data_IF_736793316853
#
_entry.id   IF_736793316853
#
_cell.length_a   1.000
_cell.length_b   1.000
_cell.length_c   1.000
_cell.angle_alpha   90.00
_cell.angle_beta   90.00
_cell.angle_gamma   90.00
#
_symmetry.space_group_name_H-M   'P 1'
#
loop_
_entity.id
_entity.type
_entity.pdbx_description
1 polymer ?
#
# COMPACT_ATOMS: atom_id res chain seq x y z
N UNK A 1 13.93 -4.19 -5.77
CA UNK A 1 12.61 -4.90 -5.86
C UNK A 1 11.38 -4.28 -6.05
N UNK A 2 11.47 -3.15 -4.91
CA UNK A 2 9.94 -1.76 -5.34
C UNK A 2 10.38 -1.27 -6.32
N UNK A 3 11.75 -0.83 -7.21
CA UNK A 3 11.34 -0.39 -8.49
C UNK A 3 10.90 -0.76 -9.42
N UNK A 4 11.33 -2.42 -9.59
CA UNK A 4 11.48 -3.17 -10.61
C UNK A 4 9.40 -3.34 -10.39
N UNK A 5 9.32 -3.21 -9.50
CA UNK A 5 7.49 -3.42 -9.15
C UNK A 5 6.92 -2.39 -9.54
N UNK A 6 7.11 -1.41 -9.47
CA UNK A 6 6.95 -0.06 -9.88
C UNK A 6 6.69 0.09 -11.74
N UNK A 7 7.48 -0.46 -12.03
CA UNK A 7 7.78 -0.27 -13.48
C UNK A 7 7.00 -1.70 -14.43
N UNK A 8 6.52 -2.75 -13.72
CA UNK A 8 6.00 -3.76 -14.35
C UNK A 8 4.51 -3.77 -13.73
N UNK A 9 4.40 -2.67 -12.71
CA UNK A 9 2.94 -2.20 -12.55
C UNK A 9 2.55 -0.84 -13.97
N UNK A 10 3.10 -0.21 -13.96
CA UNK A 10 2.66 1.14 -15.12
C UNK A 10 2.99 -0.09 -16.50
N UNK A 11 3.87 -0.62 -16.71
CA UNK A 11 3.56 -1.41 -18.13
C UNK A 11 2.48 -1.94 -18.26
N UNK A 12 2.43 -3.18 -17.23
CA UNK A 12 1.00 -3.77 -17.01
C UNK A 12 -0.33 -3.21 -17.07
N UNK A 13 -0.40 -2.00 -16.09
CA UNK A 13 -1.71 -1.14 -16.46
C UNK A 13 -2.17 -1.04 -17.68
N UNK A 14 -0.88 0.07 -18.05
CA UNK A 14 -0.98 0.53 -19.85
C UNK A 14 -1.39 -0.43 -20.88
N UNK A 15 -0.98 -1.28 -20.80
CA UNK A 15 -1.31 -2.45 -21.79
C UNK A 15 -2.84 -3.28 -21.28
N UNK A 16 -3.14 -3.06 -19.69
CA UNK A 16 -4.05 -4.05 -19.60
C UNK A 16 -5.42 -2.90 -20.20
N UNK A 17 -5.00 -1.37 -19.75
CA UNK A 17 -6.43 -0.30 -20.21
C UNK A 17 -6.32 -0.34 -21.50
N UNK A 18 -5.57 -0.61 -22.76
CA UNK A 18 -5.58 -0.50 -23.38
C UNK A 18 -6.35 -1.68 -24.46
N UNK A 19 -5.99 -2.94 -23.91
CA UNK A 19 -6.95 -3.82 -24.08
C UNK A 19 -8.68 -4.17 -23.86
N UNK A 20 -8.96 -2.91 -22.97
CA UNK A 20 -9.98 -2.73 -23.20
C UNK A 20 -10.71 -1.54 -24.40
N UNK A 21 -10.02 -0.93 -25.26
CA UNK A 21 -10.02 -0.57 -26.02
C UNK A 21 -10.14 1.15 -25.42
N UNK A 22 -9.42 1.35 -24.57
CA UNK A 22 -9.19 3.24 -23.95
C UNK A 22 -8.19 3.43 -25.26
N UNK A 23 -8.70 4.83 -25.46
CA UNK A 23 -7.08 5.43 -26.20
C UNK A 23 -5.61 5.31 -25.23
N UNK A 24 -4.80 5.51 -25.53
CA UNK A 24 -3.87 5.80 -25.03
C UNK A 24 -3.88 6.68 -23.98
N UNK A 25 -4.01 8.26 -24.65
CA UNK A 25 -4.89 9.40 -23.79
C UNK A 25 -5.30 9.02 -22.53
N UNK A 26 -6.46 8.54 -22.63
CA UNK A 26 -7.45 7.71 -21.36
C UNK A 26 -7.07 7.38 -20.55
N UNK A 27 -5.97 6.43 -20.63
CA UNK A 27 -5.48 5.32 -20.31
C UNK A 27 -4.35 6.10 -19.79
N UNK A 28 -3.82 7.36 -19.99
CA UNK A 28 -2.83 7.99 -19.31
C UNK A 28 -3.39 8.84 -17.87
N UNK A 29 -4.23 9.13 -18.25
CA UNK A 29 -5.25 10.19 -17.46
C UNK A 29 -5.51 9.56 -16.56
N UNK A 30 -6.36 8.21 -16.65
CA UNK A 30 -6.37 7.68 -15.55
C UNK A 30 -5.36 6.79 -14.11
N UNK A 31 -4.08 6.47 -15.14
CA UNK A 31 -2.93 6.30 -14.37
C UNK A 31 -2.81 7.54 -14.08
N UNK A 32 -2.71 8.66 -14.24
CA UNK A 32 -1.71 10.16 -13.71
C UNK A 32 -2.93 10.02 -12.85
N UNK A 33 -4.36 9.81 -12.71
CA UNK A 33 -5.65 10.19 -11.24
C UNK A 33 -4.74 9.84 -10.25
N UNK A 34 -4.21 8.17 -10.81
CA UNK A 34 -4.33 7.19 -9.60
C UNK A 34 -2.87 7.85 -9.03
N UNK A 35 -2.21 7.74 -9.73
CA UNK A 35 -0.56 7.57 -9.22
C UNK A 35 -0.53 9.09 -8.70
N UNK A 36 -1.15 10.36 -9.23
CA UNK A 36 -0.74 11.94 -9.35
C UNK A 36 -1.46 12.11 -7.94
N UNK A 37 -3.07 11.74 -7.74
CA UNK A 37 -3.91 12.04 -6.49
C UNK A 37 -4.05 11.22 -5.43
N UNK A 38 -4.18 9.63 -5.85
CA UNK A 38 -4.65 8.82 -4.82
C UNK A 38 -3.31 8.93 -3.84
N UNK A 39 -2.17 7.87 -4.59
CA UNK A 39 -1.09 7.66 -4.29
C UNK A 39 -0.18 8.67 -3.13
N UNK A 40 -0.65 9.62 -3.51
CA UNK A 40 -0.47 10.93 -2.97
C UNK A 40 -0.78 11.44 -1.95
N UNK A 41 -2.12 11.15 -1.37
CA UNK A 41 -3.04 10.99 -0.63
C UNK A 41 -2.92 9.96 0.70
N UNK A 42 -2.69 8.76 0.06
CA UNK A 42 -2.38 7.70 0.58
C UNK A 42 -0.74 8.07 1.44
N UNK A 43 -0.01 8.22 0.59
CA UNK A 43 1.31 8.51 1.31
C UNK A 43 1.33 8.65 2.45
N UNK A 44 0.68 9.69 3.20
CA UNK A 44 0.34 10.82 4.42
C UNK A 44 0.61 9.63 5.61
N UNK A 45 -0.72 9.31 5.75
CA UNK A 45 -1.18 7.89 6.59
C UNK A 45 0.33 6.54 6.67
N UNK A 46 0.43 6.19 5.52
CA UNK A 46 1.35 5.34 5.39
C UNK A 46 3.14 6.04 6.00
N UNK A 47 3.42 7.21 5.50
CA UNK A 47 4.84 7.86 5.78
C UNK A 47 4.68 7.52 7.80
N UNK A 48 3.47 8.17 8.12
CA UNK A 48 2.97 8.16 9.49
C UNK A 48 4.02 6.48 10.09
N UNK A 49 3.18 5.79 9.90
CA UNK A 49 3.16 4.15 9.99
C UNK A 49 5.02 3.91 10.13
N UNK A 50 4.97 4.16 8.34
CA UNK A 50 6.33 4.00 8.62
C UNK A 50 7.20 4.32 9.29
N UNK A 51 7.31 5.61 9.96
CA UNK A 51 8.25 6.34 10.74
C UNK A 51 8.17 5.78 11.98
N UNK A 52 6.82 5.14 12.56
CA UNK A 52 6.70 4.75 13.69
C UNK A 52 7.02 3.03 13.55
N UNK A 53 7.30 2.59 12.61
CA UNK A 53 7.69 0.91 12.74
C UNK A 53 9.24 1.03 12.64
N UNK A 54 9.73 2.04 12.01
CA UNK A 54 11.39 2.23 11.89
C UNK A 54 11.70 2.61 13.57
N UNK A 55 11.23 3.36 14.00
CA UNK A 55 11.42 3.95 15.65
C UNK A 55 11.36 2.37 16.64
N UNK A 56 10.46 1.31 16.16
CA UNK A 56 10.75 0.58 17.30
C UNK A 56 11.60 -0.88 16.73
N UNK A 57 12.29 -0.43 15.44
CA UNK A 57 13.31 -1.63 15.06
C UNK A 57 14.46 -1.31 16.03
N UNK A 58 15.07 -0.77 16.97
CA UNK A 58 15.55 -0.82 17.58
C UNK A 58 15.29 -1.25 19.02
N UNK A 59 13.85 -0.98 19.53
CA UNK A 59 13.41 -1.62 20.58
C UNK A 59 13.30 -3.29 20.67
N UNK A 60 12.98 -3.52 19.72
CA UNK A 60 12.92 -5.34 18.95
C UNK A 60 14.32 -5.66 19.09
N UNK A 61 15.62 -5.33 18.47
CA UNK A 61 16.97 -5.46 18.33
C UNK A 61 17.22 -5.89 19.67
N UNK A 62 17.16 -4.78 20.70
CA UNK A 62 17.67 -4.51 21.57
C UNK A 62 17.56 -6.21 23.14
N UNK A 63 16.04 -6.27 22.72
CA UNK A 63 15.17 -7.18 23.46
C UNK A 63 15.78 -8.63 23.05
N UNK A 64 15.87 -8.65 22.05
CA UNK A 64 17.08 -9.84 21.12
C UNK A 64 17.70 -9.99 21.84
N UNK A 65 19.07 -9.04 21.67
CA UNK A 65 20.20 -9.25 22.29
C UNK A 65 19.70 -9.67 23.34
N UNK A 66 19.06 -9.44 24.46
CA UNK A 66 19.00 -9.77 25.70
C UNK A 66 18.45 -11.29 25.99
N UNK A 67 18.30 -11.60 24.73
CA UNK A 67 18.13 -13.24 24.66
C UNK A 67 16.66 -12.71 25.43
N UNK A 68 15.34 -11.97 25.83
CA UNK A 68 14.38 -12.08 26.27
C UNK A 68 13.29 -11.70 25.03
N UNK A 69 13.08 -13.23 24.29
CA UNK A 69 11.88 -13.42 23.69
C UNK A 69 10.47 -12.96 23.73
N UNK A 70 10.27 -12.74 24.78
CA UNK A 70 8.82 -12.81 25.40
C UNK A 70 8.51 -10.77 25.57
N UNK A 71 9.97 -10.34 25.70
CA UNK A 71 9.45 -8.76 25.88
C UNK A 71 9.50 -8.33 23.67
N UNK A 72 10.35 -9.11 23.26
CA UNK A 72 9.93 -8.60 21.67
C UNK A 72 8.68 -9.79 20.95
N UNK A 73 8.74 -10.25 21.55
CA UNK A 73 6.76 -10.69 21.34
C UNK A 73 6.13 -9.66 22.08
N UNK A 74 6.47 -8.83 23.06
CA UNK A 74 4.67 -7.62 23.37
C UNK A 74 5.13 -6.74 23.05
N UNK A 75 6.52 -6.61 22.30
CA UNK A 75 7.00 -5.02 21.40
C UNK A 75 6.36 -5.31 20.08
N UNK A 76 6.35 -6.25 19.32
CA UNK A 76 5.58 -6.91 17.80
C UNK A 76 4.28 -7.16 18.20
N UNK A 77 3.52 -7.11 19.20
CA UNK A 77 2.21 -7.01 18.94
C UNK A 77 1.30 -5.74 19.74
N UNK A 78 2.38 -5.20 20.70
CA UNK A 78 1.84 -3.58 21.00
C UNK A 78 2.24 -3.01 19.67
N UNK A 79 3.00 -2.94 18.61
CA UNK A 79 3.29 -2.50 17.43
C UNK A 79 2.02 -2.17 16.03
N UNK A 80 1.51 -4.01 16.22
CA UNK A 80 0.80 -4.60 15.98
C UNK A 80 -0.47 -3.34 16.13
N UNK A 81 -1.07 -3.87 17.41
CA UNK A 81 -2.29 -2.95 17.80
C UNK A 81 -2.30 -1.28 17.40
N UNK A 82 -0.69 -0.72 18.03
CA UNK A 82 -0.88 0.71 17.72
C UNK A 82 -1.36 0.78 15.72
N UNK A 83 -0.27 0.09 15.17
CA UNK A 83 -0.19 0.76 13.69
C UNK A 83 -1.94 0.53 13.15
N UNK A 84 -2.86 -0.50 13.68
CA UNK A 84 -4.29 -0.81 13.31
C UNK A 84 -5.16 0.37 13.57
N UNK A 85 -4.73 0.70 15.02
CA UNK A 85 -5.36 1.42 15.56
C UNK A 85 -5.42 3.03 15.83
N UNK A 86 -4.29 3.33 14.58
CA UNK A 86 -4.14 4.47 13.98
C UNK A 86 -5.06 4.59 12.61
N UNK A 87 -4.87 3.17 11.58
CA UNK A 87 -4.84 2.92 10.48
C UNK A 87 -5.94 3.17 10.24
N UNK A 88 -7.28 2.16 11.06
CA UNK A 88 -8.69 2.71 10.96
C UNK A 88 -9.24 3.73 11.14
N UNK A 89 -9.16 4.32 11.89
CA UNK A 89 -9.95 5.86 11.74
C UNK A 89 -9.21 6.61 10.72
N UNK A 90 -7.83 6.89 9.97
CA UNK A 90 -7.01 7.28 8.96
C UNK A 90 -7.90 6.68 7.91
N UNK A 91 -8.42 5.32 7.65
CA UNK A 91 -8.99 4.68 6.74
C UNK A 91 -10.25 5.64 6.66
N UNK A 92 -11.31 5.33 7.78
CA UNK A 92 -12.80 5.74 7.69
C UNK A 92 -12.65 6.96 7.62
N UNK A 93 -11.79 8.17 8.03
CA UNK A 93 -11.96 9.04 7.91
C UNK A 93 -11.61 9.72 6.09
N UNK A 94 -10.55 8.83 5.20
CA UNK A 94 -10.70 9.35 4.37
C UNK A 94 -11.90 8.65 3.32
N UNK A 95 -11.98 7.41 3.67
CA UNK A 95 -13.36 6.83 2.85
C UNK A 95 -14.59 8.01 2.95
N UNK A 96 -14.73 8.21 4.25
CA UNK A 96 -16.19 9.07 4.60
C UNK A 96 -16.32 10.70 3.97
N UNK A 97 -14.77 10.60 3.60
CA UNK A 97 -14.35 12.33 3.54
C UNK A 97 -13.42 12.29 2.02
N UNK A 98 -14.00 10.97 1.20
CA UNK A 98 -12.89 11.15 -0.02
C UNK A 98 -13.56 12.27 -1.05
N UNK A 99 -14.82 12.87 -1.17
CA UNK A 99 -15.09 13.81 -1.92
C UNK A 99 -14.73 15.27 -1.24
N UNK A 100 -15.18 15.42 -0.21
CA UNK A 100 -14.29 16.34 0.06
C UNK A 100 -12.92 17.01 0.08
N UNK A 101 -12.50 16.07 0.63
CA UNK A 101 -10.79 15.90 0.31
C UNK A 101 -10.51 16.43 -1.18
N UNK A 102 -11.08 15.66 -1.92
CA UNK A 102 -10.82 15.79 -3.69
C UNK A 102 -11.22 17.33 -3.88
N UNK A 103 -12.50 17.81 -3.90
CA UNK A 103 -13.27 19.05 -4.03
C UNK A 103 -12.00 20.17 -3.16
N UNK A 104 -11.68 20.14 -2.12
CA UNK A 104 -10.22 20.80 -1.40
C UNK A 104 -9.02 20.76 -2.33
N UNK A 105 -8.62 19.89 -2.32
CA UNK A 105 -7.01 19.36 -2.66
C UNK A 105 -7.35 19.74 -4.78
N UNK A 106 -8.02 19.71 -4.95
CA UNK A 106 -8.41 19.48 -6.23
C UNK A 106 -9.11 19.84 -6.58
N UNK A 107 -10.13 20.67 -6.85
CA UNK A 107 -11.03 21.73 -6.80
C UNK A 107 -11.50 21.70 -8.24
N UNK A 108 -10.83 21.70 -9.39
CA UNK A 108 -10.76 21.46 -10.93
C UNK A 108 -10.47 20.42 -11.24
N UNK A 109 -10.29 19.07 -10.62
CA UNK A 109 -10.34 17.68 -11.05
C UNK A 109 -10.83 16.82 -10.07
N UNK A 110 -12.11 16.62 -9.20
CA UNK A 110 -12.33 16.17 -8.70
C UNK A 110 -12.47 14.39 -8.75
N UNK A 111 -12.33 14.33 -9.97
CA UNK A 111 -12.83 12.54 -10.62
C UNK A 111 -11.15 11.50 -10.10
N UNK A 112 -11.56 10.65 -9.17
CA UNK A 112 -10.81 10.05 -8.10
C UNK A 112 -11.40 9.84 -6.82
N UNK A 113 -12.03 9.90 -6.96
CA UNK A 113 -12.67 10.30 -5.64
C UNK A 113 -13.03 8.84 -4.63
N UNK A 114 -14.24 7.77 -6.10
CA UNK A 114 -14.34 6.27 -5.89
C UNK A 114 -12.93 5.62 -5.65
N UNK A 115 -11.66 5.78 -6.59
CA UNK A 115 -10.55 5.24 -6.14
C UNK A 115 -9.92 5.49 -4.84
N UNK A 116 -10.15 6.45 -4.55
CA UNK A 116 -9.73 6.74 -3.06
C UNK A 116 -10.22 5.73 -1.99
N UNK A 117 -11.74 5.79 -1.91
CA UNK A 117 -12.54 4.89 -1.27
C UNK A 117 -12.25 3.70 -1.37
N UNK A 118 -11.38 3.12 -2.42
CA UNK A 118 -11.39 1.58 -2.72
C UNK A 118 -9.63 1.33 -2.08
N UNK A 119 -9.06 2.36 -2.13
CA UNK A 119 -7.96 2.85 -1.86
C UNK A 119 -7.49 2.35 -0.19
N UNK A 120 -8.96 2.96 0.46
CA UNK A 120 -8.80 2.95 1.76
C UNK A 120 -8.44 1.52 2.36
N UNK A 121 -9.32 0.51 1.72
CA UNK A 121 -9.07 -0.99 2.41
C UNK A 121 -7.74 -0.86 2.31
N UNK A 122 -7.05 -0.86 0.82
CA UNK A 122 -5.67 -1.20 1.24
C UNK A 122 -4.59 -0.83 2.14
N UNK A 123 -5.41 0.51 2.60
CA UNK A 123 -4.25 1.28 3.75
C UNK A 123 -3.84 0.40 4.70
N UNK A 124 -5.10 -0.22 5.02
CA UNK A 124 -5.41 -0.68 6.49
C UNK A 124 -4.06 -1.64 6.29
N UNK A 125 -4.11 -2.86 4.84
CA UNK A 125 -3.42 -3.73 5.02
C UNK A 125 -1.90 -3.53 4.88
N UNK A 126 -1.06 -2.84 4.20
CA UNK A 126 -0.33 -1.69 4.26
C UNK A 126 0.24 -1.52 4.98
N UNK A 127 -0.15 -0.91 5.98
CA UNK A 127 -0.27 -0.17 7.68
C UNK A 127 0.42 -1.62 8.71
N UNK A 128 -0.54 -2.87 8.75
CA UNK A 128 -0.38 -3.86 9.09
C UNK A 128 1.04 -4.51 8.33
N UNK A 129 1.23 -4.92 7.14
CA UNK A 129 2.42 -5.48 6.52
C UNK A 129 3.28 -4.44 6.47
N UNK A 130 3.76 -3.43 6.77
CA UNK A 130 4.80 -2.60 7.21
C UNK A 130 5.01 -2.57 8.27
N UNK A 131 4.25 -3.04 9.29
CA UNK A 131 4.66 -3.42 10.92
C UNK A 131 5.24 -4.25 10.74
N UNK A 132 4.66 -5.62 9.77
CA UNK A 132 5.50 -6.78 10.17
C UNK A 132 6.73 -6.95 9.65
N UNK A 133 7.09 -5.76 8.63
CA UNK A 133 8.65 -5.92 7.91
C UNK A 133 9.17 -5.15 9.12
N UNK A 134 8.73 -4.02 9.37
CA UNK A 134 9.85 -3.58 10.33
C UNK A 134 10.17 -4.68 11.81
N UNK A 135 8.89 -5.25 12.41
CA UNK A 135 9.21 -6.47 13.37
C UNK A 135 10.52 -7.20 12.81
N UNK A 136 10.06 -7.82 11.48
CA UNK A 136 10.98 -8.90 11.29
C UNK A 136 12.45 -8.52 10.81
N UNK A 137 12.81 -7.00 10.47
CA UNK A 137 13.73 -6.42 10.22
C UNK A 137 14.52 -6.13 11.64
N UNK A 138 13.93 -5.97 12.86
CA UNK A 138 14.58 -6.13 14.00
C UNK A 138 14.47 -7.39 14.90
N UNK A 139 13.93 -8.23 14.10
CA UNK A 139 14.38 -9.52 14.74
C UNK A 139 15.22 -9.73 13.81
N UNK A 140 16.49 -9.24 13.13
CA UNK A 140 17.11 -9.72 12.02
C UNK A 140 16.98 -10.53 10.97
N UNK A 141 16.01 -10.63 10.96
CA UNK A 141 15.49 -11.61 9.92
C UNK A 141 15.20 -10.63 8.42
N UNK A 142 16.30 -10.09 8.11
CA UNK A 142 15.95 -9.22 6.84
C UNK A 142 15.92 -10.32 5.28
N UNK A 143 15.76 -11.46 5.35
CA UNK A 143 15.45 -12.41 3.82
C UNK A 143 14.56 -12.41 4.22
N UNK A 144 13.22 -12.57 5.27
CA UNK A 144 12.10 -12.77 5.15
C UNK A 144 10.59 -12.14 4.06
N UNK A 145 11.16 -10.74 4.66
CA UNK A 145 10.13 -9.55 3.37
C UNK A 145 10.97 -9.26 2.22
N UNK A 146 12.28 -9.36 2.37
CA UNK A 146 12.51 -9.87 0.59
C UNK A 146 11.98 -10.98 -0.28
N UNK A 147 11.69 -12.24 0.46
CA UNK A 147 11.65 -13.40 0.03
C UNK A 147 9.74 -12.85 -0.35
N UNK A 148 9.05 -12.55 0.68
CA UNK A 148 7.74 -12.64 0.40
C UNK A 148 7.14 -11.16 -0.40
N UNK A 149 8.17 -10.19 -0.66
CA UNK A 149 8.05 -9.41 -1.85
C UNK A 149 8.10 -9.49 -3.01
N UNK A 150 9.43 -10.96 -3.61
CA UNK A 150 9.25 -11.27 -4.70
C UNK A 150 7.92 -11.83 -4.85
N UNK A 151 7.18 -13.08 -3.74
CA UNK A 151 6.43 -13.81 -3.78
C UNK A 151 4.84 -13.07 -4.28
N UNK A 152 5.66 -12.00 -3.71
CA UNK A 152 3.93 -10.95 -4.00
C UNK A 152 4.26 -10.46 -5.09
N UNK A 153 5.12 -10.05 -6.02
CA UNK A 153 5.16 -9.41 -7.10
C UNK A 153 4.90 -10.17 -8.39
N UNK A 154 5.19 -11.54 -7.77
CA UNK A 154 4.72 -12.99 -8.73
C UNK A 154 3.45 -12.55 -8.80
N UNK A 155 2.92 -13.53 -7.62
CA UNK A 155 1.35 -12.76 -7.76
C UNK A 155 0.50 -12.35 -7.98
N UNK A 156 0.83 -10.78 -7.81
CA UNK A 156 0.42 -9.89 -8.55
C UNK A 156 0.30 -9.84 -9.62
N UNK A 157 1.21 -9.73 -10.51
CA UNK A 157 1.58 -10.01 -11.88
C UNK A 157 0.97 -10.91 -12.93
N UNK A 158 0.88 -12.33 -12.33
CA UNK A 158 -0.55 -13.68 -12.47
C UNK A 158 -1.73 -12.69 -12.54
N UNK A 159 -1.98 -12.09 -11.47
CA UNK A 159 -3.59 -11.54 -10.85
C UNK A 159 -3.74 -10.21 -12.23
N UNK A 160 -2.52 -9.78 -12.09
CA UNK A 160 -2.70 -9.18 -13.05
C UNK A 160 -3.30 -9.31 -14.69
N UNK A 161 -2.23 -10.20 -14.79
CA UNK A 161 -2.50 -10.66 -16.44
C UNK A 161 -4.25 -11.73 -16.43
N UNK A 162 -4.19 -12.31 -15.35
CA UNK A 162 -5.61 -12.84 -15.62
C UNK A 162 -7.33 -11.67 -15.25
N UNK A 163 -7.01 -10.47 -14.45
CA UNK A 163 -7.92 -9.85 -13.98
C UNK A 163 -7.90 -8.67 -14.36
N UNK A 164 -7.39 -8.08 -15.01
CA UNK A 164 -7.31 -6.74 -15.83
C UNK A 164 -7.99 -6.87 -17.37
N UNK A 165 -7.83 -8.09 -17.89
CA UNK A 165 -8.53 -8.41 -19.14
C UNK A 165 -10.03 -8.49 -19.04
N UNK A 166 -10.70 -8.71 -17.41
CA UNK A 166 -11.94 -9.47 -17.26
C UNK A 166 -12.80 -8.74 -16.04
N UNK A 167 -11.71 -7.95 -15.32
CA UNK A 167 -12.68 -7.44 -14.27
C UNK A 167 -11.82 -5.60 -14.41
N UNK A 168 -12.14 -4.96 -15.02
CA UNK A 168 -11.82 -3.51 -14.97
C UNK A 168 -11.44 -2.43 -13.99
N UNK A 169 -12.71 -2.90 -12.82
CA UNK A 169 -12.47 -1.92 -11.40
C UNK A 169 -11.89 -2.45 -10.74
N UNK A 170 -11.58 -4.40 -10.59
CA UNK A 170 -11.24 -5.11 -9.63
C UNK A 170 -9.24 -4.87 -10.10
N UNK A 171 -9.30 -4.78 -10.91
CA UNK A 171 -8.04 -4.87 -11.51
C UNK A 171 -7.11 -3.80 -11.38
N UNK A 172 -7.57 -2.42 -11.08
CA UNK A 172 -7.36 -1.40 -10.84
C UNK A 172 -6.61 -1.15 -8.93
N UNK A 173 -7.77 -1.52 -8.19
CA UNK A 173 -7.64 -2.28 -7.10
C UNK A 173 -6.50 -2.67 -6.57
N UNK A 174 -6.50 -3.85 -7.25
CA UNK A 174 -5.44 -5.07 -7.00
C UNK A 174 -4.29 -4.81 -7.32
N UNK A 175 -3.90 -3.88 -8.22
CA UNK A 175 -2.49 -3.18 -8.76
C UNK A 175 -1.87 -2.34 -8.25
N UNK A 176 -2.29 -1.56 -7.09
CA UNK A 176 -1.60 -0.91 -5.97
C UNK A 176 -1.78 -1.09 -4.46
N UNK A 177 -2.30 -2.37 -4.36
CA UNK A 177 -1.62 -3.13 -2.91
C UNK A 177 -0.28 -3.23 -3.02
N UNK A 178 0.35 -2.15 -2.82
CA UNK A 178 2.22 -2.13 -3.06
C UNK A 178 2.45 -2.74 -1.58
#
# INVERSE_FOLDING_TARGET
VVALSNVIDTVTVMNGLQSFGLTLEEANRQNGILLGKVDILMSVPLSINVAFSVALVPFISSAMAKKNKEAAVNKINFSLKTSVLIALPCAAGMFLLANNIFALIFPNATEGAWLLQIQCWVLVFSVVAQTIYGSLQGLGKLYVPGICLLSGAIVKYILNVIFIPKYFIIGISFIFSK
#
